data_IF_854671510261
#
_entry.id   IF_854671510261
#
_cell.length_a   1.000
_cell.length_b   1.000
_cell.length_c   1.000
_cell.angle_alpha   90.00
_cell.angle_beta   90.00
_cell.angle_gamma   90.00
#
_symmetry.space_group_name_H-M   'P 1'
#
loop_
_entity.id
_entity.type
_entity.pdbx_description
1 polymer ?
#
# COMPACT_ATOMS: atom_id res chain seq x y z
N UNK A 1 13.39 6.26 27.93
CA UNK A 1 13.72 6.82 28.80
C UNK A 1 12.70 5.96 30.26
N UNK A 2 12.95 5.69 31.63
CA UNK A 2 12.51 5.07 32.77
C UNK A 2 12.32 5.91 34.04
N UNK A 3 11.83 5.39 34.74
CA UNK A 3 11.94 6.32 35.97
C UNK A 3 12.56 4.93 36.97
N UNK A 4 13.79 5.67 38.35
CA UNK A 4 13.76 4.91 39.25
C UNK A 4 13.78 5.69 40.64
N UNK A 5 13.06 4.31 41.30
CA UNK A 5 12.57 5.09 42.51
C UNK A 5 13.16 4.45 43.86
N UNK A 6 13.93 5.15 44.13
CA UNK A 6 14.55 4.83 46.18
C UNK A 6 14.16 5.38 46.98
N UNK A 7 14.35 4.78 48.01
CA UNK A 7 13.89 4.68 49.72
C UNK A 7 14.99 3.92 50.38
N UNK A 8 16.19 4.40 50.58
CA UNK A 8 16.99 3.95 51.42
C UNK A 8 17.72 2.92 50.43
N UNK A 9 18.18 1.24 50.87
CA UNK A 9 18.35 0.53 50.31
C UNK A 9 17.82 -0.33 49.29
N UNK A 10 16.35 0.32 49.05
CA UNK A 10 15.42 -0.47 48.23
C UNK A 10 15.21 -0.17 46.86
N UNK A 11 15.27 -0.10 45.73
CA UNK A 11 15.29 0.31 44.74
C UNK A 11 13.92 -0.25 43.50
N UNK A 12 13.20 0.38 43.13
CA UNK A 12 12.30 -0.09 42.52
C UNK A 12 12.22 0.87 40.91
N UNK A 13 12.01 0.04 39.96
CA UNK A 13 12.51 0.70 38.53
C UNK A 13 10.85 0.59 38.23
N UNK A 14 10.42 1.80 36.83
CA UNK A 14 9.05 1.48 36.85
C UNK A 14 9.13 2.53 34.92
N UNK A 15 8.96 1.12 34.61
CA UNK A 15 9.09 1.72 32.87
C UNK A 15 7.62 0.89 31.65
N UNK A 16 7.58 0.87 30.64
CA UNK A 16 6.58 0.49 29.98
C UNK A 16 6.43 -1.23 29.99
N UNK A 17 4.99 -1.47 30.27
CA UNK A 17 4.79 -2.88 30.43
C UNK A 17 4.80 -3.65 29.23
N UNK A 18 4.55 -3.37 28.45
CA UNK A 18 4.33 -4.27 26.70
C UNK A 18 4.73 -4.15 25.75
N UNK A 19 5.49 -2.26 25.50
CA UNK A 19 6.06 -2.07 24.57
C UNK A 19 5.48 -0.95 23.39
N UNK A 20 3.82 -0.75 23.78
CA UNK A 20 3.21 -0.01 23.36
C UNK A 20 2.94 0.94 24.51
N UNK A 21 2.79 2.52 23.71
CA UNK A 21 2.12 3.69 24.47
C UNK A 21 1.32 3.37 25.56
N UNK A 22 1.26 4.08 26.68
CA UNK A 22 0.31 3.62 27.91
C UNK A 22 0.66 3.31 29.19
N UNK A 23 0.41 2.21 29.85
CA UNK A 23 0.60 2.16 31.21
C UNK A 23 2.06 2.17 31.09
N UNK A 24 2.38 1.51 33.10
CA UNK A 24 3.32 0.92 32.79
C UNK A 24 3.91 0.15 34.10
N UNK A 25 4.99 -0.94 34.28
CA UNK A 25 4.44 -1.42 35.30
C UNK A 25 5.87 -1.33 36.64
N UNK A 26 5.97 -1.61 37.81
CA UNK A 26 7.02 -1.69 38.33
C UNK A 26 7.71 -2.81 38.59
N UNK A 27 8.84 -3.14 37.93
CA UNK A 27 10.04 -4.34 37.99
C UNK A 27 11.21 -3.96 38.27
N UNK A 28 12.17 -4.83 37.92
CA UNK A 28 14.40 -4.49 38.61
C UNK A 28 14.75 -3.76 37.34
N UNK A 29 16.01 -3.14 37.54
CA UNK A 29 16.53 -2.17 36.47
C UNK A 29 17.38 -3.72 35.15
N UNK A 30 16.82 -5.25 35.52
CA UNK A 30 17.10 -6.14 34.40
C UNK A 30 16.24 -6.79 33.22
N UNK A 31 14.85 -6.11 33.79
CA UNK A 31 13.14 -6.43 33.48
C UNK A 31 12.73 -5.19 32.72
N UNK A 32 13.52 -3.62 33.15
CA UNK A 32 12.50 -2.96 32.35
C UNK A 32 12.49 -2.45 30.46
N UNK A 33 11.53 -2.22 30.68
CA UNK A 33 11.24 -1.76 28.94
C UNK A 33 11.09 -0.28 29.35
N UNK A 34 11.79 0.40 28.50
CA UNK A 34 12.07 1.94 28.42
C UNK A 34 10.84 2.43 27.74
N UNK A 35 10.15 4.31 28.16
CA UNK A 35 9.67 4.12 27.27
C UNK A 35 10.37 4.91 26.44
N UNK A 36 9.60 5.41 24.74
CA UNK A 36 9.96 6.19 24.12
C UNK A 36 10.37 7.26 24.25
N UNK A 37 10.98 8.13 23.58
CA UNK A 37 10.91 9.57 23.74
C UNK A 37 11.79 9.92 22.19
N UNK A 38 11.24 10.76 21.66
CA UNK A 38 11.01 11.04 20.51
C UNK A 38 11.68 12.45 20.27
N UNK A 39 12.86 12.83 20.08
CA UNK A 39 13.39 14.30 19.81
C UNK A 39 13.70 14.60 18.37
N UNK A 40 13.13 15.75 17.94
CA UNK A 40 13.30 16.04 16.64
C UNK A 40 13.48 17.46 16.70
N UNK A 41 14.04 18.03 15.54
CA UNK A 41 14.43 19.71 15.16
C UNK A 41 13.12 20.67 15.49
N UNK A 42 13.70 21.40 16.55
CA UNK A 42 12.68 22.41 17.16
C UNK A 42 12.11 23.36 16.06
N UNK A 43 12.50 23.31 14.70
CA UNK A 43 11.53 24.00 13.82
C UNK A 43 10.73 23.08 12.72
N UNK A 44 10.66 21.28 13.42
CA UNK A 44 9.82 20.68 12.04
C UNK A 44 8.69 20.93 12.48
N UNK A 45 8.13 21.18 11.42
CA UNK A 45 6.40 21.23 11.50
C UNK A 45 5.90 20.38 10.12
N UNK A 46 4.95 19.98 10.59
CA UNK A 46 3.88 19.08 9.55
C UNK A 46 3.24 20.06 8.57
N UNK A 47 3.48 20.05 7.38
CA UNK A 47 2.82 20.86 5.91
C UNK A 47 1.22 20.81 6.40
N UNK A 48 0.58 22.37 5.90
CA UNK A 48 -0.50 22.65 6.46
C UNK A 48 -1.37 21.79 6.23
N UNK A 49 -1.27 21.56 4.73
CA UNK A 49 -2.29 20.50 3.56
C UNK A 49 -1.78 19.15 4.48
N UNK A 50 -0.92 18.28 5.15
CA UNK A 50 -1.57 17.24 5.90
C UNK A 50 -1.79 17.65 7.10
N UNK A 51 -2.05 18.63 7.62
CA UNK A 51 -2.91 18.52 8.69
C UNK A 51 -4.13 18.21 9.10
N UNK A 52 -4.75 18.43 7.47
CA UNK A 52 -6.72 18.54 7.32
C UNK A 52 -6.78 17.08 6.62
N UNK A 53 -5.90 16.77 6.40
CA UNK A 53 -5.88 15.40 5.16
C UNK A 53 -6.51 14.62 4.66
N UNK A 54 -7.36 14.58 4.01
CA UNK A 54 -8.74 12.88 3.76
C UNK A 54 -7.81 12.76 2.74
N UNK A 55 -6.93 10.92 2.87
CA UNK A 55 -6.31 10.08 2.04
C UNK A 55 -6.76 9.42 1.97
N UNK A 56 -6.85 9.38 0.37
CA UNK A 56 -7.45 7.88 -0.61
C UNK A 56 -6.57 7.32 -0.64
N UNK A 57 -6.03 5.68 -0.26
CA UNK A 57 -5.39 5.27 -0.98
C UNK A 57 -6.16 4.41 -1.60
N UNK A 58 -4.97 4.08 -2.87
CA UNK A 58 -5.41 3.66 -4.34
C UNK A 58 -4.38 2.48 -4.75
N UNK A 59 -4.70 1.05 -5.24
CA UNK A 59 -3.80 0.35 -5.36
C UNK A 59 -4.54 0.28 -7.11
N UNK A 60 -3.71 0.85 -7.91
CA UNK A 60 -3.78 1.39 -9.41
C UNK A 60 -4.66 0.30 -10.34
N UNK A 61 -4.59 -1.10 -10.30
CA UNK A 61 -4.40 -1.99 -10.70
C UNK A 61 -6.41 -2.53 -10.94
N UNK A 62 -6.80 -1.79 -9.37
CA UNK A 62 -8.22 -2.17 -8.66
C UNK A 62 -9.13 -0.70 -8.52
N UNK A 63 -8.54 -0.01 -9.31
CA UNK A 63 -9.38 1.29 -9.08
C UNK A 63 -10.15 1.45 -10.56
N UNK A 64 -9.67 2.23 -11.86
CA UNK A 64 -10.49 2.30 -12.93
C UNK A 64 -9.25 2.33 -14.15
N UNK A 65 -9.94 0.99 -15.07
CA UNK A 65 -9.22 0.94 -16.18
C UNK A 65 -9.41 2.30 -17.08
N UNK A 66 -8.48 3.22 -17.63
CA UNK A 66 -8.97 4.51 -18.20
C UNK A 66 -8.77 4.42 -19.69
N UNK A 67 -7.57 3.83 -19.50
CA UNK A 67 -6.83 3.01 -21.54
C UNK A 67 -6.43 1.58 -21.75
N UNK A 68 -7.77 1.35 -21.94
CA UNK A 68 -7.20 -0.61 -22.20
C UNK A 68 -6.51 -0.85 -23.29
N UNK A 69 -5.92 0.14 -24.13
CA UNK A 69 -4.41 0.06 -24.92
C UNK A 69 -3.22 -0.52 -23.75
N UNK A 70 -3.30 0.07 -23.05
CA UNK A 70 -2.14 -0.21 -22.16
C UNK A 70 -2.02 -1.84 -21.34
N UNK A 71 -3.36 -2.71 -21.14
CA UNK A 71 -3.71 -3.20 -20.84
C UNK A 71 -2.49 -4.57 -21.83
N UNK A 72 -2.33 -4.27 -22.91
CA UNK A 72 -1.51 -5.22 -23.55
C UNK A 72 -0.33 -5.80 -23.16
N UNK A 73 0.54 -4.54 -22.02
CA UNK A 73 1.46 -4.94 -21.30
C UNK A 73 1.67 -5.93 -20.13
N UNK A 74 0.64 -6.28 -20.05
CA UNK A 74 0.33 -7.66 -19.10
C UNK A 74 0.78 -8.87 -19.54
N UNK A 75 1.03 -9.18 -20.87
CA UNK A 75 1.79 -10.25 -21.97
C UNK A 75 2.93 -10.33 -21.87
N UNK A 76 3.43 -9.45 -21.64
CA UNK A 76 5.50 -8.63 -21.55
C UNK A 76 5.85 -10.02 -20.65
N UNK A 77 6.85 -10.64 -20.32
CA UNK A 77 7.21 -11.31 -19.50
C UNK A 77 7.72 -10.00 -18.41
N UNK A 78 7.55 -11.18 -17.15
CA UNK A 78 7.89 -10.68 -15.80
C UNK A 78 8.45 -11.58 -15.44
N UNK A 79 9.12 -12.18 -15.49
CA UNK A 79 10.06 -13.42 -14.99
C UNK A 79 9.14 -14.48 -15.00
N UNK A 80 8.80 -15.66 -14.11
CA UNK A 80 8.01 -17.17 -14.48
C UNK A 80 6.96 -16.89 -14.10
N UNK A 81 6.29 -15.83 -13.83
CA UNK A 81 4.43 -15.15 -13.19
C UNK A 81 3.68 -15.17 -14.56
N UNK A 82 2.96 -16.32 -14.80
CA UNK A 82 2.02 -16.12 -15.89
C UNK A 82 1.12 -15.35 -15.24
N UNK A 83 0.81 -13.96 -15.95
CA UNK A 83 -0.39 -12.96 -15.43
C UNK A 83 -1.72 -13.36 -16.50
N UNK A 84 -2.36 -13.20 -15.55
CA UNK A 84 -3.98 -13.69 -15.56
C UNK A 84 -4.62 -12.19 -15.62
N UNK A 85 -5.41 -11.76 -17.15
CA UNK A 85 -6.21 -10.69 -17.12
C UNK A 85 -7.79 -10.86 -16.59
N UNK A 86 -7.70 -9.96 -15.91
CA UNK A 86 -9.49 -10.26 -15.24
C UNK A 86 -10.18 -9.47 -15.84
N UNK A 87 -11.14 -9.86 -16.93
CA UNK A 87 -11.88 -8.75 -17.60
C UNK A 87 -13.69 -8.32 -16.89
N UNK A 88 -13.78 -9.34 -15.99
CA UNK A 88 -15.02 -8.58 -15.13
C UNK A 88 -14.65 -8.56 -13.84
N UNK A 89 -14.93 -7.21 -13.76
CA UNK A 89 -14.14 -6.31 -12.51
C UNK A 89 -14.98 -6.73 -10.73
N UNK A 90 -16.35 -7.43 -11.06
CA UNK A 90 -16.79 -8.69 -10.26
C UNK A 90 -16.44 -9.25 -9.46
N UNK A 91 -15.50 -10.12 -10.26
CA UNK A 91 -14.42 -11.39 -10.32
C UNK A 91 -13.67 -11.09 -9.28
N UNK A 92 -13.69 -12.07 -8.05
CA UNK A 92 -12.67 -11.50 -6.97
C UNK A 92 -11.45 -12.07 -7.15
N UNK A 93 -10.25 -11.93 -7.01
CA UNK A 93 -8.98 -12.15 -6.60
C UNK A 93 -9.10 -14.18 -6.34
N UNK A 94 -8.18 -14.76 -7.05
CA UNK A 94 -8.36 -16.48 -6.44
C UNK A 94 -7.63 -15.87 -5.14
N UNK A 95 -7.72 -17.37 -4.41
CA UNK A 95 -6.73 -18.01 -3.17
C UNK A 95 -5.97 -19.29 -3.72
N UNK A 96 -4.94 -18.63 -4.03
CA UNK A 96 -3.93 -19.41 -4.46
C UNK A 96 -3.84 -20.93 -4.17
N UNK A 97 -3.42 -20.61 -2.54
CA UNK A 97 -3.54 -21.74 -1.24
C UNK A 97 -4.67 -22.43 -1.76
N UNK A 98 -5.49 -22.99 -2.23
CA UNK A 98 -6.99 -23.68 -2.32
C UNK A 98 -7.12 -24.67 -3.86
N UNK A 99 -5.61 -24.27 -4.50
CA UNK A 99 -5.68 -25.36 -5.64
C UNK A 99 -5.71 -26.66 -5.36
N UNK A 100 -6.72 -27.16 -6.03
CA UNK A 100 -6.87 -28.26 -5.64
C UNK A 100 -7.61 -28.87 -4.81
N UNK A 101 -8.23 -28.15 -3.89
CA UNK A 101 -8.99 -28.68 -2.16
C UNK A 101 -10.35 -28.65 -3.04
N UNK A 102 -10.77 -27.92 -4.06
CA UNK A 102 -12.44 -28.25 -4.56
C UNK A 102 -12.46 -28.60 -5.35
N UNK A 103 -13.53 -29.51 -5.77
CA UNK A 103 -13.84 -29.47 -7.71
C UNK A 103 -14.33 -28.31 -7.55
N UNK A 104 -15.08 -27.80 -9.27
CA UNK A 104 -15.48 -27.06 -9.62
C UNK A 104 -17.17 -26.48 -8.75
N UNK A 105 -17.42 -27.92 -8.51
CA UNK A 105 -19.33 -27.65 -8.24
C UNK A 105 -19.16 -27.40 -6.34
N UNK A 106 -17.93 -27.79 -6.34
CA UNK A 106 -18.11 -27.83 -4.05
C UNK A 106 -17.53 -26.11 -4.28
N UNK A 107 -16.87 -25.79 -5.09
CA UNK A 107 -16.35 -24.48 -5.24
C UNK A 107 -17.13 -23.50 -5.47
N UNK A 108 -18.14 -23.69 -6.81
CA UNK A 108 -19.49 -22.69 -6.98
C UNK A 108 -20.07 -22.79 -5.96
N UNK A 109 -20.47 -23.79 -4.94
CA UNK A 109 -21.30 -23.68 -3.70
C UNK A 109 -20.98 -23.39 -2.75
N UNK A 110 -19.87 -23.24 -2.57
CA UNK A 110 -19.15 -22.73 -0.83
C UNK A 110 -18.85 -21.21 -1.10
N UNK A 111 -18.76 -20.59 -2.15
CA UNK A 111 -18.17 -19.20 -2.40
C UNK A 111 -16.72 -19.28 -2.21
N UNK A 112 -16.03 -20.52 -2.11
CA UNK A 112 -14.09 -20.15 -1.93
C UNK A 112 -14.16 -20.52 -3.39
N UNK A 113 -12.35 -19.77 -3.14
CA UNK A 113 -11.97 -19.88 -4.96
C UNK A 113 -10.81 -20.94 -5.49
N UNK A 114 -10.93 -20.83 -6.52
CA UNK A 114 -10.09 -22.16 -7.14
C UNK A 114 -8.51 -21.50 -7.80
N UNK A 115 -7.93 -21.71 -6.87
CA UNK A 115 -6.34 -20.84 -6.97
C UNK A 115 -5.68 -21.89 -7.56
N UNK A 116 -4.71 -21.22 -8.78
CA UNK A 116 -3.78 -21.52 -9.91
C UNK A 116 -2.40 -21.73 -8.84
N UNK A 117 -1.91 -21.24 -7.32
CA UNK A 117 -0.77 -21.62 -6.85
C UNK A 117 -0.01 -20.65 -7.48
N UNK A 118 -0.69 -19.57 -7.99
CA UNK A 118 0.38 -18.11 -7.61
C UNK A 118 -0.16 -16.89 -7.18
N UNK A 119 0.52 -16.07 -6.16
CA UNK A 119 0.23 -15.12 -5.61
C UNK A 119 0.99 -14.10 -6.25
N UNK A 120 -0.70 -12.91 -6.90
CA UNK A 120 -0.38 -11.20 -7.28
C UNK A 120 -0.18 -11.49 -8.51
N UNK A 121 -0.66 -12.62 -9.43
CA UNK A 121 -0.43 -12.72 -10.73
C UNK A 121 -1.40 -11.99 -11.76
N UNK A 122 -3.30 -12.11 -10.38
CA UNK A 122 -4.37 -11.17 -11.63
C UNK A 122 -4.00 -10.10 -12.07
N UNK A 123 -4.68 -9.38 -12.74
CA UNK A 123 -4.38 -8.05 -13.38
C UNK A 123 -5.65 -7.70 -14.05
N UNK A 124 -6.63 -6.52 -13.39
CA UNK A 124 -7.80 -6.12 -13.55
C UNK A 124 -7.35 -4.74 -14.33
N UNK A 125 -6.34 -4.13 -14.70
CA UNK A 125 -6.49 -2.88 -15.57
C UNK A 125 -6.40 -1.72 -15.27
N UNK A 126 -6.66 -1.53 -13.99
CA UNK A 126 -6.97 -0.36 -13.56
C UNK A 126 -5.57 0.37 -13.33
N UNK A 127 -5.10 1.20 -14.36
CA UNK A 127 -4.33 2.53 -14.27
C UNK A 127 -4.38 3.96 -14.13
N UNK A 128 -3.10 4.69 -14.32
CA UNK A 128 -2.98 6.09 -14.17
C UNK A 128 -4.29 6.80 -14.59
N UNK A 129 -4.26 6.91 -15.73
CA UNK A 129 -5.59 7.12 -16.65
C UNK A 129 -6.65 7.13 -15.78
N UNK A 130 -7.31 6.06 -15.48
CA UNK A 130 -8.08 5.51 -14.91
C UNK A 130 -8.45 6.51 -13.55
N UNK A 131 -7.44 6.93 -12.93
CA UNK A 131 -7.28 7.41 -11.58
C UNK A 131 -7.61 9.41 -11.81
N UNK A 132 -7.00 9.82 -13.09
CA UNK A 132 -7.23 10.95 -13.33
C UNK A 132 -8.82 11.44 -14.26
N UNK A 133 -9.23 10.20 -14.35
CA UNK A 133 -10.69 10.45 -14.85
C UNK A 133 -11.45 10.23 -13.65
N UNK A 134 -11.00 9.81 -12.84
CA UNK A 134 -11.70 9.85 -11.76
C UNK A 134 -11.67 10.79 -10.09
N UNK A 135 -11.24 11.85 -10.61
CA UNK A 135 -10.78 13.13 -9.80
C UNK A 135 -11.81 13.41 -9.40
N UNK A 136 -13.08 13.95 -10.02
CA UNK A 136 -14.58 14.80 -9.54
C UNK A 136 -15.06 13.51 -8.46
N UNK A 137 -14.58 12.15 -8.67
CA UNK A 137 -15.28 11.04 -7.57
C UNK A 137 -14.48 11.32 -6.28
N UNK A 138 -13.20 11.46 -6.40
CA UNK A 138 -12.32 11.66 -5.18
C UNK A 138 -13.14 12.75 -4.31
N UNK A 139 -13.00 14.04 -5.22
CA UNK A 139 -13.53 15.10 -4.47
C UNK A 139 -14.91 15.52 -4.27
N UNK A 140 -15.91 14.64 -4.72
CA UNK A 140 -17.39 14.01 -3.95
C UNK A 140 -16.80 13.59 -2.89
N UNK A 141 -16.04 12.78 -1.99
CA UNK A 141 -16.13 11.91 -1.58
C UNK A 141 -15.10 12.96 -0.32
N UNK A 142 -14.89 14.42 -0.67
CA UNK A 142 -13.94 15.56 0.31
C UNK A 142 -12.34 14.64 0.15
N UNK A 143 -12.20 13.75 -0.28
CA UNK A 143 -10.46 13.64 -0.96
C UNK A 143 -9.57 14.81 -1.10
N UNK A 144 -8.58 14.82 -0.30
CA UNK A 144 -7.55 16.30 -1.16
C UNK A 144 -6.08 15.44 -0.87
N UNK A 145 -6.26 14.25 -0.49
CA UNK A 145 -4.71 13.74 -0.93
C UNK A 145 -4.97 12.43 -1.70
N UNK A 146 -4.60 12.05 -2.80
CA UNK A 146 -4.15 10.75 -3.02
C UNK A 146 -3.09 9.75 -3.06
N UNK A 147 -2.96 8.93 -2.54
CA UNK A 147 -2.24 7.97 -2.08
C UNK A 147 -2.19 6.56 -2.62
N UNK A 148 -1.18 6.91 -3.97
CA UNK A 148 -0.41 5.13 -4.61
C UNK A 148 -0.14 4.39 -4.09
N UNK A 149 -0.60 3.24 -4.12
CA UNK A 149 0.31 2.10 -3.51
C UNK A 149 1.43 1.79 -5.02
N UNK A 150 2.48 1.34 -4.57
CA UNK A 150 3.54 1.46 -5.92
C UNK A 150 3.56 1.25 -7.48
N UNK A 151 3.84 2.19 -8.31
CA UNK A 151 3.38 2.12 -9.77
C UNK A 151 4.78 2.16 -10.69
N UNK A 152 5.81 1.49 -10.10
CA UNK A 152 6.93 1.43 -10.73
C UNK A 152 6.76 -0.33 -11.22
N UNK A 153 7.89 -0.12 -12.30
CA UNK A 153 7.93 -1.76 -13.39
C UNK A 153 8.58 -2.32 -12.42
N UNK A 154 7.76 -3.27 -11.93
CA UNK A 154 7.52 -4.71 -11.32
C UNK A 154 6.83 -5.95 -11.80
N UNK A 155 7.40 -7.10 -11.21
CA UNK A 155 7.04 -8.21 -11.11
C UNK A 155 5.62 -8.53 -10.90
N UNK A 156 5.39 -8.61 -9.78
CA UNK A 156 4.04 -8.61 -9.15
C UNK A 156 2.89 -7.32 -9.65
N UNK A 157 1.51 -7.95 -8.87
CA UNK A 157 0.81 -7.15 -9.44
C UNK A 157 0.77 -5.87 -8.67
N UNK A 158 1.02 -5.98 -6.90
CA UNK A 158 1.03 -4.79 -5.98
C UNK A 158 2.07 -3.93 -6.25
N UNK A 159 3.43 -4.67 -6.85
CA UNK A 159 4.46 -3.46 -7.15
C UNK A 159 5.62 -3.18 -6.08
N UNK A 160 5.24 -3.87 -4.98
CA UNK A 160 6.80 -3.54 -3.46
C UNK A 160 7.46 -4.55 -4.56
N UNK A 161 7.71 -5.08 -5.43
CA UNK A 161 9.41 -6.12 -5.73
C UNK A 161 9.40 -4.94 -7.03
N UNK A 162 9.59 -3.76 -6.92
CA UNK A 162 10.21 -2.88 -8.03
C UNK A 162 11.84 -3.33 -8.91
N UNK A 163 11.69 -3.71 -10.09
CA UNK A 163 13.07 -4.35 -10.75
C UNK A 163 13.57 -2.58 -11.23
N UNK A 164 12.55 -1.68 -11.62
CA UNK A 164 13.04 0.11 -11.48
C UNK A 164 12.04 0.60 -10.83
N UNK A 165 12.95 1.73 -10.66
CA UNK A 165 12.35 2.75 -9.61
C UNK A 165 12.26 4.19 -11.00
N UNK A 166 12.83 4.04 -12.00
CA UNK A 166 13.16 5.12 -13.16
C UNK A 166 11.97 4.66 -13.94
N UNK A 167 11.28 3.65 -14.05
CA UNK A 167 10.32 3.45 -14.90
C UNK A 167 8.83 3.37 -14.68
N UNK A 168 8.15 3.95 -14.85
CA UNK A 168 6.53 3.28 -14.10
C UNK A 168 6.12 2.07 -14.95
N UNK A 169 5.66 1.30 -14.64
CA UNK A 169 4.52 0.03 -14.79
C UNK A 169 4.08 0.43 -16.42
N UNK A 170 4.57 -0.06 -17.43
CA UNK A 170 3.99 -0.20 -18.55
C UNK A 170 2.55 -0.32 -18.77
N UNK A 171 1.86 -1.56 -17.51
CA UNK A 171 0.33 -1.89 -17.96
C UNK A 171 -0.54 -0.14 -17.39
N UNK A 172 0.05 0.12 -16.53
CA UNK A 172 -0.36 1.27 -15.53
C UNK A 172 -0.43 2.64 -16.96
N UNK A 173 0.43 3.08 -17.00
CA UNK A 173 0.59 4.25 -17.83
C UNK A 173 1.41 3.97 -18.86
N UNK A 174 0.43 5.16 -20.07
CA UNK A 174 2.42 5.48 -21.35
C UNK A 174 2.99 6.83 -20.19
N UNK A 175 3.70 7.67 -21.63
CA UNK A 175 4.70 8.50 -21.02
C UNK A 175 3.28 9.95 -20.48
N UNK A 176 2.84 10.08 -21.05
CA UNK A 176 1.42 11.05 -21.09
C UNK A 176 0.56 11.46 -19.62
N UNK A 177 0.43 9.96 -19.41
CA UNK A 177 -0.69 9.80 -18.22
C UNK A 177 -0.09 10.05 -16.84
N UNK A 178 1.78 9.93 -16.90
CA UNK A 178 2.19 9.92 -15.93
C UNK A 178 2.03 11.82 -15.65
N UNK A 179 2.50 12.58 -16.26
CA UNK A 179 2.60 13.94 -16.82
C UNK A 179 0.98 14.23 -16.32
N UNK A 180 -0.01 13.97 -17.04
CA UNK A 180 -1.47 14.05 -15.86
C UNK A 180 -2.11 13.65 -15.03
N UNK A 181 -1.33 12.72 -14.34
CA UNK A 181 -1.20 12.15 -13.22
C UNK A 181 -0.85 13.71 -12.10
N UNK A 182 0.10 14.08 -12.04
CA UNK A 182 0.99 14.89 -11.79
C UNK A 182 0.22 16.29 -11.83
N UNK A 183 -0.52 16.84 -13.31
CA UNK A 183 -0.95 17.85 -13.02
C UNK A 183 -2.35 18.22 -12.73
N UNK A 184 -3.11 17.01 -13.12
CA UNK A 184 -4.58 17.27 -12.76
C UNK A 184 -5.10 17.28 -11.06
N UNK A 185 -4.56 16.02 -10.05
CA UNK A 185 -4.45 16.74 -8.82
C UNK A 185 -4.26 17.95 -8.41
N UNK A 186 -3.58 18.22 -8.98
CA UNK A 186 -2.71 19.32 -8.68
C UNK A 186 -3.71 20.84 -8.97
N UNK A 187 -3.96 20.69 -10.21
CA UNK A 187 -4.75 21.48 -10.80
C UNK A 187 -6.50 21.67 -10.26
N UNK A 188 -6.64 20.27 -8.92
CA UNK A 188 -7.92 20.43 -8.70
C UNK A 188 -7.55 20.71 -6.41
N UNK A 189 -5.80 21.69 -6.47
CA UNK A 189 -5.83 21.41 -5.16
C UNK A 189 -5.85 19.92 -4.35
N UNK A 190 -5.33 19.13 -5.09
CA UNK A 190 -5.20 17.42 -4.31
C UNK A 190 -3.80 17.46 -3.99
N UNK A 191 -3.35 16.48 -3.14
CA UNK A 191 -1.65 16.31 -3.26
C UNK A 191 -1.25 14.96 -3.71
N UNK A 192 -0.58 14.67 -4.11
CA UNK A 192 -0.22 13.14 -4.54
C UNK A 192 0.53 12.78 -3.97
N UNK A 193 0.55 11.47 -2.68
CA UNK A 193 1.66 10.62 -2.55
C UNK A 193 1.61 9.44 -3.21
N UNK A 194 3.09 9.26 -3.64
CA UNK A 194 3.58 7.79 -4.13
C UNK A 194 4.65 6.96 -2.85
N UNK A 195 3.99 6.06 -3.15
CA UNK A 195 4.64 4.72 -2.45
C UNK A 195 5.48 4.14 -2.72
N UNK A 196 6.93 3.88 -2.11
CA UNK A 196 8.02 3.23 -3.24
C UNK A 196 8.97 2.83 -1.90
N UNK A 197 9.15 0.90 -2.14
CA UNK A 197 10.21 0.37 -1.17
C UNK A 197 11.42 0.41 -1.47
N UNK A 198 11.47 1.04 -0.96
CA UNK A 198 13.42 1.66 -0.91
C UNK A 198 14.25 0.39 -0.31
N UNK A 199 13.82 -0.30 0.68
CA UNK A 199 14.41 -1.13 1.23
C UNK A 199 14.74 -1.87 0.59
N UNK A 200 14.19 -2.69 -0.59
CA UNK A 200 14.71 -4.04 -1.66
C UNK A 200 14.10 -4.00 -2.22
N UNK A 201 14.66 -4.21 -3.65
CA UNK A 201 14.11 -4.95 -4.96
C UNK A 201 14.67 -6.78 -5.47
N UNK A 202 14.17 -6.57 -6.52
CA UNK A 202 13.85 -7.84 -7.40
C UNK A 202 15.15 -7.81 -8.29
#
# INVERSE_FOLDING_TARGET
YYFVLSNGPNVAVYGDDDGFYGSGCITDLTGVKPYDLVVFESGYETPDWMKNAVIYQIFPDRFFNGDESNDRAQTWARGEVDYEFITDWYTLPENPEQEGLLDEETYKSSGAWYGDGQWSNEIYGGDLKGITERIDYLKALGVNVIYLNPVFWSISNHRYDAVSYTEIDPILATLGDREELAAVPQANDMHLILDGAFTHGS
#
